data_IF_375185523425
#
_entry.id   IF_375185523425
#
_cell.length_a   1.000
_cell.length_b   1.000
_cell.length_c   1.000
_cell.angle_alpha   90.00
_cell.angle_beta   90.00
_cell.angle_gamma   90.00
#
_symmetry.space_group_name_H-M   'P 1'
#
loop_
_entity.id
_entity.type
_entity.pdbx_description
1 polymer ?
#
# COMPACT_ATOMS: atom_id res chain seq x y z
N UNK A 1 7.55 13.82 -3.28
CA UNK A 1 6.36 14.99 -3.28
C UNK A 1 7.12 15.69 -3.55
N UNK A 2 5.88 16.40 -4.61
CA UNK A 2 5.33 17.66 -5.09
C UNK A 2 3.82 18.41 -4.24
N UNK A 3 4.44 20.17 -4.88
CA UNK A 3 3.58 20.90 -4.27
C UNK A 3 2.70 21.64 -5.64
N UNK A 4 1.08 21.87 -5.20
CA UNK A 4 0.56 22.49 -6.07
C UNK A 4 1.11 23.99 -6.73
N UNK A 5 1.80 24.72 -6.06
CA UNK A 5 2.50 25.53 -6.66
C UNK A 5 3.79 25.47 -7.54
N UNK A 6 4.51 24.44 -6.94
CA UNK A 6 5.64 24.04 -8.30
C UNK A 6 4.93 23.39 -9.34
N UNK A 7 3.79 23.09 -9.47
CA UNK A 7 3.13 22.31 -10.80
C UNK A 7 2.38 23.88 -11.23
N UNK A 8 2.04 24.90 -10.61
CA UNK A 8 1.43 25.90 -11.30
C UNK A 8 2.24 26.57 -12.09
N UNK A 9 3.64 27.15 -11.48
CA UNK A 9 4.66 28.02 -11.89
C UNK A 9 5.41 27.01 -12.97
N UNK A 10 5.37 25.53 -13.09
CA UNK A 10 6.39 24.96 -13.99
C UNK A 10 5.98 23.55 -14.28
N UNK A 11 4.54 22.55 -14.51
CA UNK A 11 4.23 21.49 -14.76
C UNK A 11 5.27 20.76 -15.72
N UNK A 12 5.91 21.27 -16.37
CA UNK A 12 7.10 20.63 -17.05
C UNK A 12 8.40 19.97 -16.58
N UNK A 13 8.92 20.79 -15.43
CA UNK A 13 9.72 20.80 -14.87
C UNK A 13 9.43 19.27 -13.43
N UNK A 14 8.19 19.86 -12.96
CA UNK A 14 7.80 18.44 -12.05
C UNK A 14 7.46 17.12 -13.20
N UNK A 15 7.25 17.31 -14.23
CA UNK A 15 6.96 16.02 -14.62
C UNK A 15 8.22 15.00 -15.18
N UNK A 16 9.01 16.48 -15.54
CA UNK A 16 10.72 15.90 -15.85
C UNK A 16 11.62 15.28 -14.80
N UNK A 17 11.05 15.91 -13.81
CA UNK A 17 11.64 15.60 -12.30
C UNK A 17 11.42 13.87 -11.80
N UNK A 18 9.62 14.03 -11.71
CA UNK A 18 9.03 12.43 -11.72
C UNK A 18 9.88 11.45 -12.71
N UNK A 19 9.66 11.53 -14.36
CA UNK A 19 10.10 10.53 -15.26
C UNK A 19 11.66 10.32 -14.75
N UNK A 20 12.65 11.37 -14.54
CA UNK A 20 13.85 11.43 -14.30
C UNK A 20 14.04 10.18 -13.24
N UNK A 21 13.76 10.27 -11.75
CA UNK A 21 13.57 9.24 -10.63
C UNK A 21 12.78 8.29 -10.86
N UNK A 22 11.61 8.11 -11.56
CA UNK A 22 10.69 6.70 -11.06
C UNK A 22 10.42 6.19 -13.01
N UNK A 23 10.35 4.95 -12.75
CA UNK A 23 9.82 4.16 -13.93
C UNK A 23 8.02 4.32 -14.30
N UNK A 24 7.54 4.22 -15.53
CA UNK A 24 6.34 3.91 -15.19
C UNK A 24 6.10 2.33 -15.29
N UNK A 25 4.84 2.00 -14.67
CA UNK A 25 3.54 2.93 -14.13
C UNK A 25 4.32 3.46 -12.88
N UNK A 26 3.32 4.87 -12.72
CA UNK A 26 3.58 5.77 -11.25
C UNK A 26 2.49 5.82 -10.80
N UNK A 27 2.33 5.60 -9.43
CA UNK A 27 0.51 6.03 -9.25
C UNK A 27 0.94 7.10 -7.77
N UNK A 28 0.13 8.21 -8.71
CA UNK A 28 -0.05 9.61 -8.04
C UNK A 28 -1.35 9.65 -6.97
N UNK A 29 -0.70 10.11 -6.07
CA UNK A 29 -1.82 10.12 -4.69
C UNK A 29 -1.81 11.87 -4.10
N UNK A 30 -2.77 12.18 -3.71
CA UNK A 30 -2.99 13.51 -2.60
C UNK A 30 -2.46 12.52 -1.62
N UNK A 31 -1.90 13.82 -0.61
CA UNK A 31 -0.95 13.57 0.69
C UNK A 31 -1.57 13.25 1.22
N UNK A 32 -2.93 13.84 1.47
CA UNK A 32 -3.71 14.29 2.95
C UNK A 32 -4.94 13.55 2.98
N UNK A 33 -5.35 12.84 2.05
CA UNK A 33 -6.53 12.00 1.57
C UNK A 33 -6.03 10.44 2.00
N UNK A 34 -8.01 9.74 2.60
CA UNK A 34 -7.22 8.06 2.38
C UNK A 34 -8.68 7.67 1.19
N UNK A 35 -8.81 6.51 1.77
CA UNK A 35 -9.72 5.22 0.80
C UNK A 35 -9.24 5.52 -0.59
N UNK A 36 -8.50 5.69 -1.12
CA UNK A 36 -7.81 5.66 -2.17
C UNK A 36 -8.61 7.04 -3.24
N UNK A 37 -8.77 8.14 -2.72
CA UNK A 37 -9.77 9.25 -3.26
C UNK A 37 -8.67 9.93 -3.74
N UNK A 38 -8.80 9.71 -5.41
CA UNK A 38 -8.22 10.86 -6.33
C UNK A 38 -6.35 10.11 -6.20
N UNK A 39 -6.36 8.83 -5.91
CA UNK A 39 -5.31 7.74 -6.52
C UNK A 39 -5.49 7.74 -7.79
N UNK A 40 -4.89 7.89 -8.76
CA UNK A 40 -4.45 7.43 -10.56
C UNK A 40 -3.58 6.74 -10.36
N UNK A 41 -3.37 5.76 -11.46
CA UNK A 41 -2.39 5.42 -12.02
C UNK A 41 -1.94 5.94 -13.19
N UNK A 42 -0.49 6.40 -13.40
CA UNK A 42 0.19 6.66 -14.69
C UNK A 42 0.68 6.04 -15.44
N UNK A 43 0.52 5.24 -16.97
CA UNK A 43 1.17 4.62 -17.47
C UNK A 43 2.15 5.40 -18.61
N UNK A 44 1.92 6.70 -18.95
CA UNK A 44 3.37 7.43 -19.42
C UNK A 44 2.62 9.20 -19.15
N UNK A 45 3.40 9.66 -19.86
CA UNK A 45 3.28 10.97 -19.48
C UNK A 45 2.19 12.14 -19.66
N UNK A 46 1.58 11.32 -20.83
CA UNK A 46 0.04 12.30 -20.75
C UNK A 46 -1.17 11.81 -19.75
N UNK A 47 -1.06 10.66 -19.03
CA UNK A 47 -1.91 10.17 -18.19
C UNK A 47 -0.99 10.34 -16.72
N UNK A 48 0.35 11.02 -16.84
CA UNK A 48 0.75 11.51 -15.57
C UNK A 48 0.27 13.22 -15.40
N UNK A 49 0.30 13.63 -16.21
CA UNK A 49 -0.08 14.88 -16.45
C UNK A 49 -1.62 15.20 -15.98
N UNK A 50 -2.68 14.48 -16.90
CA UNK A 50 -4.15 14.05 -16.06
C UNK A 50 -4.17 13.68 -14.53
N UNK A 51 -3.03 12.99 -14.14
CA UNK A 51 -3.12 12.29 -12.67
C UNK A 51 -3.22 13.59 -11.29
N UNK A 52 -1.80 14.31 -12.03
CA UNK A 52 -1.36 15.32 -11.07
C UNK A 52 -2.40 16.72 -11.04
N UNK A 53 -3.60 17.20 -12.21
CA UNK A 53 -3.88 17.66 -12.77
C UNK A 53 -5.16 17.46 -11.49
N UNK A 54 -5.43 16.17 -11.45
CA UNK A 54 -6.68 15.80 -10.40
C UNK A 54 -6.61 15.52 -9.38
N UNK A 55 -5.31 15.39 -8.63
CA UNK A 55 -4.75 14.92 -7.69
C UNK A 55 -4.61 16.59 -7.13
N UNK A 56 -3.87 17.79 -7.53
CA UNK A 56 -3.93 19.15 -7.43
C UNK A 56 -5.20 19.78 -6.97
N UNK A 57 -6.45 18.98 -7.61
CA UNK A 57 -7.78 19.78 -7.04
C UNK A 57 -8.11 19.08 -5.41
N UNK A 58 -7.57 17.75 -5.31
CA UNK A 58 -7.83 17.22 -4.03
C UNK A 58 -6.83 18.02 -2.90
N UNK A 59 -5.68 18.07 -3.24
CA UNK A 59 -5.02 18.64 -1.88
C UNK A 59 -3.62 19.61 -2.69
N UNK A 60 -2.93 20.08 -1.93
CA UNK A 60 -2.38 21.15 -2.15
C UNK A 60 -0.79 20.49 -2.24
N UNK A 61 -0.75 19.42 -1.80
CA UNK A 61 0.53 18.17 -1.93
C UNK A 61 0.35 17.19 -2.34
N UNK A 62 1.03 16.11 -3.20
CA UNK A 62 0.97 15.41 -4.20
C UNK A 62 1.94 14.22 -4.29
N UNK A 63 1.83 13.21 -3.69
CA UNK A 63 2.98 12.02 -3.76
C UNK A 63 2.80 11.06 -5.23
N UNK A 64 3.86 10.92 -5.36
CA UNK A 64 4.27 10.08 -6.59
C UNK A 64 5.28 9.21 -5.97
N UNK A 65 4.64 8.20 -6.70
CA UNK A 65 5.03 6.64 -6.03
C UNK A 65 5.57 5.76 -7.29
N UNK A 66 6.41 4.53 -7.31
CA UNK A 66 6.45 3.69 -8.12
C UNK A 66 5.42 2.75 -8.13
N UNK A 67 5.20 2.23 -9.60
CA UNK A 67 3.78 1.48 -9.76
C UNK A 67 4.52 0.22 -9.58
N UNK A 68 4.06 -0.85 -8.68
CA UNK A 68 4.24 -2.51 -8.44
C UNK A 68 3.58 -3.00 -9.52
N UNK A 69 3.69 -3.86 -10.08
CA UNK A 69 3.03 -5.11 -10.89
C UNK A 69 2.19 -6.14 -9.86
N UNK A 70 1.09 -6.48 -9.68
CA UNK A 70 0.90 -7.17 -9.06
C UNK A 70 1.48 -7.46 -7.70
N UNK A 71 1.52 -6.71 -6.86
CA UNK A 71 2.07 -6.51 -5.71
C UNK A 71 1.04 -7.47 -4.44
N UNK A 72 1.54 -8.45 -3.49
CA UNK A 72 0.64 -9.11 -2.59
C UNK A 72 0.58 -7.79 -1.28
N UNK A 73 -1.03 -7.49 -1.44
CA UNK A 73 -1.34 -6.72 -0.20
C UNK A 73 -1.29 -7.55 1.01
N UNK A 74 -0.61 -6.94 2.10
CA UNK A 74 -0.22 -7.76 3.09
C UNK A 74 -0.75 -6.78 4.53
N UNK A 75 -1.44 -7.41 5.33
CA UNK A 75 -1.56 -6.16 6.71
C UNK A 75 -1.12 -7.13 8.19
N UNK A 76 -0.45 -6.46 8.92
CA UNK A 76 -0.38 -6.88 10.47
C UNK A 76 -0.63 -5.80 11.32
N UNK A 77 -1.50 -6.61 12.07
CA UNK A 77 -1.97 -5.67 13.51
C UNK A 77 -0.74 -5.72 14.35
N UNK A 78 -0.70 -4.86 15.32
CA UNK A 78 -0.26 -4.80 16.60
C UNK A 78 -0.39 -4.13 18.00
N UNK A 79 -0.56 -5.10 18.88
CA UNK A 79 -1.23 -4.66 20.34
C UNK A 79 0.59 -4.16 20.67
N UNK A 80 0.14 -3.10 21.55
CA UNK A 80 1.11 -3.03 22.32
C UNK A 80 0.88 -1.47 23.64
N UNK A 81 1.80 -1.29 24.52
CA UNK A 81 2.05 -0.24 26.17
C UNK A 81 2.91 -0.42 26.32
N UNK A 82 3.21 0.77 26.64
CA UNK A 82 5.04 1.11 27.93
C UNK A 82 5.75 0.30 26.98
N UNK A 83 6.22 0.31 25.97
CA UNK A 83 7.03 -0.47 25.20
C UNK A 83 6.78 -2.20 24.62
N UNK A 84 6.15 -2.75 25.33
CA UNK A 84 5.68 -4.20 25.17
C UNK A 84 4.82 -4.14 23.65
N UNK A 85 5.06 -4.68 22.75
CA UNK A 85 4.32 -4.84 21.48
C UNK A 85 4.29 -6.19 21.19
N UNK A 86 3.32 -7.13 20.42
CA UNK A 86 2.99 -8.33 19.83
C UNK A 86 2.12 -7.95 18.71
N UNK A 87 2.81 -8.77 17.58
CA UNK A 87 2.67 -8.93 16.06
C UNK A 87 1.09 -9.43 16.10
N UNK A 88 -0.16 -9.10 15.29
CA UNK A 88 -0.45 -10.78 14.84
C UNK A 88 -0.59 -11.55 13.90
N UNK A 89 -1.32 -11.71 13.39
CA UNK A 89 -1.28 -13.05 12.19
C UNK A 89 -1.28 -12.30 10.88
N UNK A 90 -0.45 -12.54 9.73
CA UNK A 90 -0.35 -11.90 8.84
C UNK A 90 -1.86 -11.88 7.67
N UNK A 91 -2.64 -10.73 7.64
CA UNK A 91 -3.71 -11.07 7.13
C UNK A 91 -3.83 -10.51 5.72
N UNK A 92 -3.93 -11.31 4.60
CA UNK A 92 -3.87 -10.95 2.84
C UNK A 92 -5.38 -10.11 2.41
N UNK A 93 -5.85 -9.09 2.61
CA UNK A 93 -6.90 -8.82 1.66
C UNK A 93 -6.85 -9.40 0.18
N UNK A 94 -8.91 -9.27 0.33
CA UNK A 94 -8.76 -10.34 -0.82
C UNK A 94 -9.74 -8.90 -1.74
N UNK A 95 -9.15 -8.01 -3.13
CA UNK A 95 -9.48 -7.27 -3.79
C UNK A 95 -11.17 -8.42 -4.66
N UNK A 96 -12.35 -7.37 -5.14
CA UNK A 96 -13.55 -8.14 -5.90
C UNK A 96 -12.62 -8.82 -6.79
N UNK A 97 -12.11 -8.36 -7.89
CA UNK A 97 -11.28 -9.14 -9.12
C UNK A 97 -10.32 -10.15 -8.86
N UNK A 98 -9.81 -10.16 -7.36
CA UNK A 98 -8.46 -11.18 -7.28
C UNK A 98 -9.22 -12.69 -6.68
N UNK A 99 -10.21 -12.47 -6.10
CA UNK A 99 -10.65 -13.56 -5.54
C UNK A 99 -11.22 -14.62 -6.71
N UNK A 100 -11.30 -14.90 -7.71
CA UNK A 100 -10.76 -15.65 -8.73
C UNK A 100 -9.43 -15.83 -9.08
N UNK A 101 -8.45 -15.16 -9.03
CA UNK A 101 -7.19 -15.69 -9.34
C UNK A 101 -6.81 -16.43 -8.28
N UNK A 102 -7.02 -15.98 -7.02
CA UNK A 102 -7.05 -16.42 -5.69
C UNK A 102 -7.16 -17.77 -5.70
N UNK A 103 -8.46 -17.99 -5.80
CA UNK A 103 -9.36 -19.60 -6.06
C UNK A 103 -8.44 -20.30 -6.67
N UNK A 104 -7.87 -20.32 -8.13
CA UNK A 104 -7.20 -20.77 -9.22
C UNK A 104 -5.84 -20.92 -8.59
N UNK A 105 -5.03 -20.15 -7.79
CA UNK A 105 -4.01 -20.51 -7.19
C UNK A 105 -4.07 -21.70 -5.90
N UNK A 106 -4.68 -21.33 -5.02
CA UNK A 106 -4.99 -21.76 -3.69
C UNK A 106 -6.14 -22.56 -3.24
N UNK A 107 -7.06 -22.59 -4.12
CA UNK A 107 -8.12 -23.05 -3.70
C UNK A 107 -8.98 -24.37 -4.52
N UNK A 108 -8.41 -25.30 -4.01
CA UNK A 108 -8.73 -27.05 -4.24
C UNK A 108 -9.76 -27.61 -2.98
N UNK A 109 -10.04 -27.23 -1.62
CA UNK A 109 -10.65 -28.30 -0.41
C UNK A 109 -11.28 -27.13 0.43
N UNK A 110 -11.49 -25.90 -0.45
CA UNK A 110 -12.77 -25.37 0.73
C UNK A 110 -14.05 -24.33 0.03
N UNK A 111 -14.38 -25.14 -0.43
CA UNK A 111 -15.81 -24.04 -1.49
C UNK A 111 -17.06 -23.92 -0.86
N UNK A 112 -17.43 -23.67 0.25
CA UNK A 112 -18.83 -23.75 1.09
C UNK A 112 -18.36 -22.19 1.84
N UNK A 113 -17.29 -21.40 2.09
CA UNK A 113 -17.27 -20.51 3.26
C UNK A 113 -16.88 -19.05 2.39
N UNK A 114 -15.99 -19.50 1.54
CA UNK A 114 -14.96 -18.52 0.95
C UNK A 114 -15.42 -17.31 -0.10
N UNK A 115 -16.48 -17.45 -0.95
CA UNK A 115 -17.14 -16.44 -1.66
C UNK A 115 -17.62 -14.90 -0.75
N UNK A 116 -17.66 -15.33 1.04
CA UNK A 116 -18.03 -13.78 1.41
C UNK A 116 -16.92 -13.52 2.43
N UNK A 117 -15.65 -13.85 2.15
CA UNK A 117 -14.51 -13.79 3.34
C UNK A 117 -14.04 -12.69 1.95
N UNK A 118 -13.74 -11.39 2.53
CA UNK A 118 -12.81 -10.16 1.92
C UNK A 118 -11.44 -10.38 1.99
N UNK A 119 -10.90 -11.55 2.79
CA UNK A 119 -9.97 -11.48 3.65
C UNK A 119 -9.22 -13.07 3.43
N UNK A 120 -7.92 -13.33 3.31
CA UNK A 120 -7.41 -14.51 4.18
C UNK A 120 -6.70 -14.42 5.15
N UNK A 121 -6.99 -15.40 6.18
CA UNK A 121 -6.05 -14.99 7.06
C UNK A 121 -5.79 -16.79 8.51
N UNK A 122 -4.59 -17.35 8.29
CA UNK A 122 -3.76 -16.32 7.84
C UNK A 122 -3.50 -16.53 6.29
N UNK A 123 -2.67 -15.39 6.28
CA UNK A 123 -2.10 -15.13 5.17
C UNK A 123 -0.95 -16.81 4.18
N UNK A 124 -1.22 -16.94 3.11
CA UNK A 124 -0.55 -17.94 2.84
C UNK A 124 0.52 -17.90 1.80
N UNK A 125 1.91 -17.31 2.91
CA UNK A 125 3.14 -16.54 2.46
C UNK A 125 3.79 -17.75 3.28
N UNK A 126 5.21 -17.28 2.56
CA UNK A 126 6.77 -18.43 3.24
C UNK A 126 6.48 -17.84 4.60
N UNK A 127 7.10 -18.77 5.67
CA UNK A 127 7.49 -18.35 7.19
C UNK A 127 8.61 -16.98 7.22
N UNK A 128 8.98 -17.39 6.36
CA UNK A 128 10.53 -16.22 6.57
C UNK A 128 10.09 -14.84 6.51
N UNK A 129 9.22 -14.63 5.51
CA UNK A 129 8.56 -13.74 4.90
C UNK A 129 7.24 -12.85 6.15
N UNK A 130 6.83 -13.78 6.98
CA UNK A 130 5.80 -13.95 7.73
C UNK A 130 6.78 -12.96 9.08
N UNK A 131 7.92 -14.12 9.35
CA UNK A 131 8.65 -13.21 10.85
C UNK A 131 8.83 -11.92 10.45
N UNK A 132 9.74 -11.93 9.24
CA UNK A 132 10.07 -10.53 8.58
C UNK A 132 9.25 -9.61 8.68
N UNK A 133 7.94 -10.08 8.29
CA UNK A 133 6.82 -8.44 8.25
C UNK A 133 6.28 -8.33 10.33
N UNK A 134 6.71 -9.37 10.58
CA UNK A 134 5.82 -8.77 11.99
C UNK A 134 6.95 -8.28 12.65
N UNK A 135 8.04 -8.92 12.65
CA UNK A 135 9.10 -8.21 13.68
C UNK A 135 9.41 -6.42 13.13
N UNK A 136 9.28 -6.55 11.29
CA UNK A 136 9.21 -4.78 11.31
C UNK A 136 8.12 -4.76 11.65
N UNK A 137 6.51 -4.66 11.90
CA UNK A 137 5.89 -4.09 12.41
C UNK A 137 6.10 -3.86 13.78
N UNK A 138 6.06 -4.76 14.67
CA UNK A 138 6.88 -4.31 16.22
C UNK A 138 7.92 -2.95 15.84
N UNK A 139 8.99 -3.01 15.18
CA UNK A 139 9.86 -2.02 15.07
C UNK A 139 9.74 -0.57 14.49
N UNK A 140 8.52 -1.03 13.70
CA UNK A 140 7.79 0.34 13.41
C UNK A 140 6.47 1.20 14.37
N UNK A 141 6.16 0.09 14.87
CA UNK A 141 5.41 0.54 16.06
C UNK A 141 6.21 1.09 17.16
N UNK A 142 7.08 0.56 17.70
CA UNK A 142 7.95 0.94 18.63
C UNK A 142 8.90 2.56 18.34
N UNK A 143 9.05 2.59 17.04
CA UNK A 143 9.67 3.61 16.42
C UNK A 143 8.63 5.06 16.57
N UNK A 144 7.58 4.57 16.19
CA UNK A 144 6.37 5.69 16.03
C UNK A 144 5.81 5.79 17.31
N UNK A 145 6.82 5.38 18.05
CA UNK A 145 5.95 5.81 19.84
C UNK A 145 4.14 5.03 19.69
N UNK A 146 3.78 4.24 19.27
CA UNK A 146 2.77 3.95 19.16
C UNK A 146 2.03 3.55 20.54
N UNK A 147 0.67 3.43 20.61
CA UNK A 147 0.25 2.30 22.06
C UNK A 147 -1.29 2.29 21.52
N UNK A 148 -1.44 1.33 21.78
CA UNK A 148 -3.03 0.24 21.34
C UNK A 148 -2.89 -0.70 20.42
N UNK A 149 -3.79 -0.46 19.73
CA UNK A 149 -3.88 -1.17 18.53
C UNK A 149 -3.63 -0.08 16.96
N UNK A 150 -2.89 -0.97 16.11
CA UNK A 150 -2.32 -0.63 14.88
C UNK A 150 -1.86 -1.39 13.75
N UNK A 151 -2.66 -0.83 12.80
CA UNK A 151 -2.53 -1.72 11.27
C UNK A 151 -1.67 -1.10 10.28
N UNK A 152 -0.47 -2.12 10.02
CA UNK A 152 0.42 -1.41 9.51
C UNK A 152 -0.04 -2.34 8.01
N UNK A 153 -0.28 -1.97 6.93
CA UNK A 153 -0.40 -2.13 5.77
C UNK A 153 0.80 -2.22 4.76
N UNK A 154 0.99 -3.06 3.90
CA UNK A 154 2.35 -3.73 3.06
C UNK A 154 1.73 -3.95 1.92
N UNK A 155 2.97 -3.60 0.92
CA UNK A 155 2.67 -4.20 -0.63
C UNK A 155 4.04 -5.71 -0.72
N UNK A 156 4.05 -6.47 -0.93
CA UNK A 156 5.33 -7.17 -1.26
C UNK A 156 5.42 -7.32 -2.81
N UNK A 157 6.16 -7.20 -3.18
CA UNK A 157 6.82 -7.58 -4.65
C UNK A 157 7.61 -8.51 -4.89
N UNK A 158 6.82 -9.82 -5.47
CA UNK A 158 7.42 -11.03 -5.39
C UNK A 158 8.21 -11.06 -6.45
N UNK A 159 8.65 -10.81 -7.43
CA UNK A 159 9.67 -10.74 -8.35
C UNK A 159 10.91 -10.16 -8.00
N UNK A 160 10.73 -9.06 -7.47
CA UNK A 160 12.21 -8.47 -6.44
C UNK A 160 12.00 -8.75 -4.80
N UNK A 161 11.61 -9.61 -4.38
CA UNK A 161 11.37 -9.52 -2.77
C UNK A 161 11.70 -8.85 -1.90
N UNK A 162 10.86 -7.22 -2.72
CA UNK A 162 10.94 -6.14 -1.80
C UNK A 162 9.56 -6.04 -1.12
N UNK A 163 9.93 -5.21 0.36
CA UNK A 163 8.69 -5.29 1.04
C UNK A 163 8.42 -3.80 1.59
N UNK A 164 7.25 -3.17 0.89
CA UNK A 164 6.79 -2.17 0.77
C UNK A 164 6.07 -1.53 1.94
N UNK A 165 5.82 -0.79 2.58
CA UNK A 165 5.07 0.00 3.84
C UNK A 165 4.35 1.11 3.12
N UNK A 166 2.75 0.79 3.20
CA UNK A 166 1.70 1.91 2.23
C UNK A 166 1.31 2.41 3.38
N UNK A 167 0.80 1.70 4.47
CA UNK A 167 0.10 2.83 5.74
C UNK A 167 0.49 2.40 6.88
N UNK A 168 0.28 3.11 8.04
CA UNK A 168 0.56 3.10 9.30
C UNK A 168 -1.39 3.57 10.21
N UNK A 169 -1.96 2.76 10.32
CA UNK A 169 -3.65 2.58 10.39
C UNK A 169 -3.54 3.07 12.00
N UNK A 170 -3.55 4.28 12.89
CA UNK A 170 -3.57 4.33 14.07
C UNK A 170 -4.66 4.20 15.11
N UNK A 171 -5.69 4.19 13.85
CA UNK A 171 -6.93 3.87 14.30
C UNK A 171 -7.79 3.02 13.27
N UNK A 172 -7.18 1.40 13.55
CA UNK A 172 -7.66 0.05 12.53
C UNK A 172 -9.28 0.36 12.72
N UNK A 173 -10.02 0.48 11.29
CA UNK A 173 -11.17 -0.32 11.25
C UNK A 173 -11.58 -1.58 10.58
#
# INVERSE_FOLDING_TARGET
WFLGADWEKNPEEVMNDIEKNLPYPVFVKPASLGSSIGVTRANDRASLKEALELAFEFDRKTLVEKGLCEPLELNCSVLGYDGEAEASEIEMPISGGDLLTFMDKYGSNSTKGMASLKRVLPAPIEPELKERIQKLSVDIFKAMDCKGVVRIDYMFDAPSQELYITEINTIPG
#
